data_IF_566883209438
#
_entry.id   IF_566883209438
#
_cell.length_a   1.000
_cell.length_b   1.000
_cell.length_c   1.000
_cell.angle_alpha   90.00
_cell.angle_beta   90.00
_cell.angle_gamma   90.00
#
_symmetry.space_group_name_H-M   'P 1'
#
loop_
_entity.id
_entity.type
_entity.pdbx_description
1 polymer ?
#
# COMPACT_ATOMS: atom_id res chain seq x y z
N UNK A 1 28.37 -4.51 17.20
CA UNK A 1 27.20 -4.83 15.96
C UNK A 1 26.15 -3.51 16.38
N UNK A 2 26.19 -2.81 15.27
CA UNK A 2 25.23 -1.18 15.43
C UNK A 2 23.74 -1.52 14.60
N UNK A 3 23.01 -2.14 15.71
CA UNK A 3 21.55 -2.49 15.50
C UNK A 3 21.14 -1.34 15.13
N UNK A 4 21.70 -0.55 14.47
CA UNK A 4 20.39 1.23 14.19
C UNK A 4 19.24 0.35 13.57
N UNK A 5 17.96 1.09 14.80
CA UNK A 5 16.45 0.71 14.56
C UNK A 5 16.22 1.13 12.80
N UNK A 6 16.78 0.94 11.45
CA UNK A 6 16.35 1.50 10.22
C UNK A 6 15.06 0.47 9.90
N UNK A 7 14.07 1.53 9.49
CA UNK A 7 12.78 1.39 8.99
C UNK A 7 12.99 1.77 7.48
N UNK A 8 12.90 0.56 6.92
CA UNK A 8 12.82 0.40 5.53
C UNK A 8 11.08 0.86 4.72
N UNK A 9 11.54 1.96 3.98
CA UNK A 9 9.86 2.20 3.22
C UNK A 9 10.19 2.44 1.95
N UNK A 10 9.44 1.68 1.05
CA UNK A 10 9.46 1.17 -0.64
C UNK A 10 8.17 2.00 -0.84
N UNK A 11 8.28 2.87 -2.18
CA UNK A 11 7.33 3.30 -2.62
C UNK A 11 7.46 2.88 -4.06
N UNK A 12 6.20 1.65 -4.53
CA UNK A 12 6.42 1.47 -5.82
C UNK A 12 4.86 1.56 -6.87
N UNK A 13 5.00 1.49 -8.20
CA UNK A 13 3.79 1.51 -9.04
C UNK A 13 3.18 0.86 -9.03
N UNK A 14 1.82 0.06 -9.53
CA UNK A 14 1.27 -0.97 -9.50
C UNK A 14 0.95 -0.91 -11.54
N UNK A 15 0.77 -2.31 -11.63
CA UNK A 15 0.58 -2.52 -12.93
C UNK A 15 -0.81 -2.94 -12.69
N UNK A 16 -1.81 -3.48 -14.14
CA UNK A 16 -2.51 -3.93 -14.74
C UNK A 16 -1.89 -5.51 -14.76
N UNK A 17 -2.37 -6.84 -14.58
CA UNK A 17 -1.56 -8.07 -14.97
C UNK A 17 -2.57 -8.80 -15.77
N UNK A 18 -2.87 -8.74 -16.86
CA UNK A 18 -3.84 -9.20 -17.83
C UNK A 18 -4.25 -10.87 -17.27
N UNK A 19 -2.86 -11.81 -17.40
CA UNK A 19 -3.08 -12.89 -16.86
C UNK A 19 -3.83 -12.81 -15.71
N UNK A 20 -3.93 -12.45 -14.78
CA UNK A 20 -4.39 -12.66 -13.20
C UNK A 20 -5.61 -12.10 -13.56
N UNK A 21 -6.21 -10.82 -14.01
CA UNK A 21 -7.01 -9.64 -14.29
C UNK A 21 -6.98 -8.42 -13.03
N UNK A 22 -5.74 -8.76 -12.27
CA UNK A 22 -5.49 -7.78 -11.61
C UNK A 22 -4.19 -6.69 -11.50
N UNK A 23 -4.85 -5.58 -10.71
CA UNK A 23 -3.70 -5.01 -10.00
C UNK A 23 -2.48 -5.42 -9.13
N UNK A 24 -1.43 -5.28 -9.70
CA UNK A 24 -0.07 -6.13 -8.85
C UNK A 24 0.96 -4.66 -8.70
N UNK A 25 1.63 -4.58 -7.78
CA UNK A 25 3.15 -4.20 -7.76
C UNK A 25 3.61 -4.72 -8.50
N UNK A 26 4.38 -3.96 -9.31
CA UNK A 26 5.84 -3.90 -9.94
C UNK A 26 7.06 -4.77 -9.32
N UNK A 27 7.22 -5.68 -9.89
CA UNK A 27 8.04 -6.98 -9.07
C UNK A 27 7.16 -7.39 -7.88
N UNK A 28 5.86 -7.91 -8.17
CA UNK A 28 5.36 -8.42 -7.04
C UNK A 28 6.10 -9.85 -6.15
N UNK A 29 6.95 -10.56 -7.41
CA UNK A 29 7.34 -11.94 -6.50
C UNK A 29 8.26 -11.19 -5.36
N UNK A 30 9.00 -10.08 -5.78
CA UNK A 30 9.88 -9.63 -4.55
C UNK A 30 9.54 -9.68 -3.03
N UNK A 31 7.86 -8.68 -3.39
CA UNK A 31 7.30 -8.00 -1.89
C UNK A 31 6.56 -8.87 -1.89
N UNK A 32 6.02 -10.07 -2.58
CA UNK A 32 5.49 -11.74 -1.68
C UNK A 32 6.63 -11.99 -1.04
N UNK A 33 8.36 -12.01 -1.37
CA UNK A 33 8.96 -12.86 -0.14
C UNK A 33 9.46 -12.11 0.63
N UNK A 34 8.93 -10.62 0.96
CA UNK A 34 9.88 -9.75 1.93
C UNK A 34 8.57 -10.01 3.41
N UNK A 35 8.81 -10.45 4.46
CA UNK A 35 7.63 -10.51 5.58
C UNK A 35 7.60 -8.53 5.73
N UNK A 36 6.66 -8.09 5.23
CA UNK A 36 6.11 -6.49 5.13
C UNK A 36 5.07 -6.16 5.62
N UNK A 37 4.91 -4.57 5.98
CA UNK A 37 3.75 -4.17 6.56
C UNK A 37 3.26 -3.70 4.72
N UNK A 38 2.35 -4.49 3.93
CA UNK A 38 1.90 -3.80 2.75
C UNK A 38 1.07 -2.52 2.92
N UNK A 39 0.87 -1.29 2.52
CA UNK A 39 -0.01 -0.66 2.39
C UNK A 39 -0.36 -0.14 1.12
N UNK A 40 -1.47 -0.42 0.49
CA UNK A 40 -2.35 -0.01 -1.09
C UNK A 40 -3.25 0.81 -0.50
N UNK A 41 -2.81 2.27 -1.56
CA UNK A 41 -3.65 3.50 -1.60
C UNK A 41 -4.42 3.21 -2.93
N UNK A 42 -5.97 3.40 -3.01
CA UNK A 42 -6.31 3.28 -3.84
C UNK A 42 -7.63 4.63 -3.84
N UNK A 43 -8.22 4.83 -4.78
CA UNK A 43 -8.86 6.20 -5.60
C UNK A 43 -10.25 5.12 -5.92
N UNK A 44 -11.46 4.89 -5.54
CA UNK A 44 -12.57 4.21 -6.41
C UNK A 44 -13.15 5.26 -7.46
N UNK A 45 -13.26 4.64 -8.60
CA UNK A 45 -13.85 6.01 -9.61
C UNK A 45 -14.87 7.14 -9.05
N UNK A 46 -14.77 8.36 -9.08
CA UNK A 46 -15.58 9.01 -9.01
C UNK A 46 -16.55 9.47 -7.12
N UNK A 47 -15.49 8.61 -6.50
CA UNK A 47 -15.72 8.66 -4.83
C UNK A 47 -14.36 9.38 -3.88
N UNK A 48 -15.21 10.17 -3.57
CA UNK A 48 -14.44 10.72 -1.99
C UNK A 48 -14.95 10.12 -0.96
N UNK A 49 -14.51 9.32 0.20
CA UNK A 49 -12.70 9.23 0.45
C UNK A 49 -11.82 8.75 -0.55
N UNK A 50 -10.78 8.75 -0.11
CA UNK A 50 -9.45 7.82 -0.67
C UNK A 50 -9.79 6.77 0.57
N UNK A 51 -9.19 5.61 -0.41
CA UNK A 51 -8.73 4.19 0.82
C UNK A 51 -7.74 3.53 1.10
N UNK A 52 -7.38 3.29 1.61
CA UNK A 52 -6.00 2.90 2.13
C UNK A 52 -5.94 1.42 3.18
N UNK A 53 -5.64 0.69 2.43
CA UNK A 53 -5.69 -1.14 3.03
C UNK A 53 -4.15 -1.40 3.49
N UNK A 54 -4.49 -1.29 4.74
CA UNK A 54 -2.55 -1.75 5.73
C UNK A 54 -3.10 -3.41 6.21
N UNK A 55 -2.31 -4.41 5.61
CA UNK A 55 -2.10 -5.68 5.15
C UNK A 55 -0.86 -6.47 6.04
N UNK A 56 -1.38 -6.99 6.93
CA UNK A 56 0.12 -8.01 7.21
C UNK A 56 -0.48 -9.55 7.89
N UNK A 57 0.72 -10.36 7.45
CA UNK A 57 0.57 -11.89 8.02
C UNK A 57 -0.88 -12.12 7.80
N UNK A 58 -1.83 -11.93 7.20
CA UNK A 58 -2.92 -12.64 6.26
C UNK A 58 -3.99 -11.61 6.98
N UNK A 59 -3.76 -10.40 7.77
CA UNK A 59 -4.50 -9.36 8.00
C UNK A 59 -4.57 -8.49 7.48
N UNK A 60 -6.03 -8.03 7.65
CA UNK A 60 -6.00 -6.55 6.78
C UNK A 60 -6.68 -5.46 7.77
N UNK A 61 -6.74 -3.91 7.40
CA UNK A 61 -7.72 -3.07 7.67
C UNK A 61 -7.39 -1.79 6.62
N UNK A 62 -8.57 -1.94 6.77
CA UNK A 62 -9.28 -0.24 5.79
C UNK A 62 -9.58 1.00 6.65
N UNK A 63 -8.99 2.06 6.02
CA UNK A 63 -9.42 3.67 6.41
C UNK A 63 -9.69 3.91 5.26
N UNK A 64 -10.24 5.09 5.32
CA UNK A 64 -10.82 6.17 4.69
C UNK A 64 -9.61 7.25 5.04
N UNK A 65 -9.55 8.24 3.93
CA UNK A 65 -8.38 9.04 4.09
C UNK A 65 -8.67 10.42 2.89
N UNK A 66 -8.14 11.59 3.39
CA UNK A 66 -8.06 12.59 2.44
C UNK A 66 -6.69 13.58 2.85
N UNK A 67 -6.00 13.74 1.66
CA UNK A 67 -5.11 14.86 1.28
C UNK A 67 -5.36 16.13 1.35
N UNK A 68 -4.54 16.96 2.25
CA UNK A 68 -4.74 18.38 2.61
C UNK A 68 -3.83 18.69 2.70
N UNK A 69 -3.35 20.21 2.28
CA UNK A 69 -2.58 20.68 2.57
C UNK A 69 -1.58 20.30 3.69
N UNK A 70 -2.00 19.76 4.80
CA UNK A 70 -0.85 19.62 5.75
C UNK A 70 -0.56 18.05 5.29
N UNK A 71 -1.28 17.23 4.75
CA UNK A 71 -0.64 15.81 4.45
C UNK A 71 -1.64 15.05 4.08
N UNK A 72 -1.76 13.61 4.80
CA UNK A 72 -3.02 12.50 4.79
C UNK A 72 -3.48 13.01 6.30
N UNK A 73 -4.92 12.86 6.56
CA UNK A 73 -5.64 13.17 7.63
C UNK A 73 -6.79 11.79 7.32
N UNK A 74 -6.97 11.15 8.26
CA UNK A 74 -8.18 10.47 8.18
C UNK A 74 -9.49 11.60 7.69
N UNK A 75 -10.69 10.58 7.09
CA UNK A 75 -11.50 11.13 6.62
C UNK A 75 -13.04 11.43 7.71
#
# INVERSE_FOLDING_TARGET
CLREKIVLILIHEVSFDPTSGKTKPFYSKLYDRIDSIKVNLSQPMGSRPKQMEISSKGAFTKFAYEIKSSGIENF
#
